data_IF_333544896915
#
_entry.id   IF_333544896915
#
_cell.length_a   1.000
_cell.length_b   1.000
_cell.length_c   1.000
_cell.angle_alpha   90.00
_cell.angle_beta   90.00
_cell.angle_gamma   90.00
#
_symmetry.space_group_name_H-M   'P 1'
#
loop_
_entity.id
_entity.type
_entity.pdbx_description
1 polymer ?
#
# COMPACT_ATOMS: atom_id res chain seq x y z
N UNK A 1 -84.10 1.44 37.91
CA UNK A 1 -82.22 0.90 38.73
C UNK A 1 -81.14 0.24 37.87
N UNK A 2 -81.40 -0.27 36.18
CA UNK A 2 -80.55 -1.07 35.49
C UNK A 2 -79.68 0.09 34.64
N UNK A 3 -80.29 1.50 34.35
CA UNK A 3 -78.96 2.31 33.60
C UNK A 3 -78.09 3.22 34.30
N UNK A 4 -77.85 2.96 35.70
CA UNK A 4 -77.17 4.10 36.77
C UNK A 4 -76.15 2.78 37.11
N UNK A 5 -75.97 1.61 36.61
CA UNK A 5 -74.86 0.48 36.59
C UNK A 5 -74.06 0.33 35.46
N UNK A 6 -74.84 0.42 34.42
CA UNK A 6 -74.13 0.49 33.19
C UNK A 6 -73.11 1.70 32.74
N UNK A 7 -73.41 2.85 33.66
CA UNK A 7 -72.32 4.32 33.49
C UNK A 7 -71.29 3.90 34.11
N UNK A 8 -71.63 3.36 35.62
CA UNK A 8 -70.21 3.48 36.12
C UNK A 8 -69.22 1.85 35.81
N UNK A 9 -69.99 1.21 34.99
CA UNK A 9 -69.03 -0.10 34.69
C UNK A 9 -68.48 0.28 33.62
N UNK A 10 -68.85 1.54 32.66
CA UNK A 10 -68.24 2.06 31.73
C UNK A 10 -67.00 2.89 31.96
N UNK A 11 -67.20 3.62 32.82
CA UNK A 11 -66.32 4.18 33.61
C UNK A 11 -64.62 3.78 34.09
N UNK A 12 -65.47 2.67 34.93
CA UNK A 12 -64.28 1.70 35.07
C UNK A 12 -63.34 0.88 34.47
N UNK A 13 -64.22 0.62 33.46
CA UNK A 13 -63.00 -0.09 31.98
C UNK A 13 -62.20 0.92 31.70
N UNK A 14 -62.35 2.35 31.44
CA UNK A 14 -61.95 3.15 30.84
C UNK A 14 -60.53 3.64 31.61
N UNK A 15 -60.85 3.33 33.02
CA UNK A 15 -60.05 3.83 33.77
C UNK A 15 -58.63 2.45 34.13
N UNK A 16 -58.76 1.31 34.21
CA UNK A 16 -58.04 0.21 33.66
C UNK A 16 -57.55 0.28 32.58
N UNK A 17 -57.92 0.76 31.19
CA UNK A 17 -57.46 0.57 30.12
C UNK A 17 -56.24 1.44 29.91
N UNK A 18 -56.79 2.91 30.42
CA UNK A 18 -55.44 4.17 30.63
C UNK A 18 -54.68 3.99 31.69
N UNK A 19 -54.38 3.28 32.69
CA UNK A 19 -53.44 3.00 33.54
C UNK A 19 -52.41 1.66 32.65
N UNK A 20 -52.93 1.08 31.93
CA UNK A 20 -52.09 -0.16 30.99
C UNK A 20 -51.63 0.60 30.17
N UNK A 21 -52.32 1.49 29.48
CA UNK A 21 -51.53 2.39 28.42
C UNK A 21 -50.46 3.34 28.93
N UNK A 22 -50.46 3.78 30.25
CA UNK A 22 -49.29 4.23 30.61
C UNK A 22 -48.36 3.83 31.12
N UNK A 23 -48.11 2.38 31.62
CA UNK A 23 -47.37 1.70 31.64
C UNK A 23 -46.43 1.06 30.66
N UNK A 24 -47.30 1.21 29.27
CA UNK A 24 -47.07 0.43 28.17
C UNK A 24 -45.79 2.15 27.50
N UNK A 25 -46.55 3.18 27.24
CA UNK A 25 -45.98 4.53 26.71
C UNK A 25 -44.65 4.05 27.92
N UNK A 26 -44.38 4.11 29.41
CA UNK A 26 -43.32 3.96 29.63
C UNK A 26 -42.30 3.15 29.73
N UNK A 27 -42.67 2.13 28.74
CA UNK A 27 -42.12 0.52 28.87
C UNK A 27 -40.88 1.05 27.57
N UNK A 28 -42.05 1.85 26.56
CA UNK A 28 -41.73 2.35 25.26
C UNK A 28 -40.65 3.47 25.80
N UNK A 29 -40.83 4.48 26.18
CA UNK A 29 -40.10 5.28 26.65
C UNK A 29 -38.33 5.28 27.18
N UNK A 30 -38.51 4.19 27.72
CA UNK A 30 -36.91 3.49 28.78
C UNK A 30 -36.80 2.96 27.51
N UNK A 31 -37.25 1.96 26.70
CA UNK A 31 -36.39 1.09 25.99
C UNK A 31 -36.05 2.24 24.38
N UNK A 32 -37.15 3.34 24.23
CA UNK A 32 -36.27 4.46 23.00
C UNK A 32 -35.09 5.04 23.85
N UNK A 33 -35.16 5.53 24.59
CA UNK A 33 -33.82 6.14 26.09
C UNK A 33 -32.67 5.06 25.59
N UNK A 34 -32.82 3.58 25.76
CA UNK A 34 -31.35 2.91 25.57
C UNK A 34 -31.67 2.83 24.38
N UNK A 35 -32.15 2.40 23.14
CA UNK A 35 -31.88 2.17 22.42
C UNK A 35 -31.27 3.98 21.48
N UNK A 36 -31.44 4.98 21.90
CA UNK A 36 -30.56 6.27 21.69
C UNK A 36 -29.73 6.31 22.43
N UNK A 37 -29.07 5.60 23.31
CA UNK A 37 -28.18 5.92 24.40
C UNK A 37 -26.95 4.67 23.48
N UNK A 38 -27.70 3.53 22.96
CA UNK A 38 -26.55 3.09 22.41
C UNK A 38 -26.34 3.75 20.69
N UNK A 39 -27.38 3.80 20.07
CA UNK A 39 -27.04 5.11 18.60
C UNK A 39 -25.58 6.53 19.08
N UNK A 40 -25.95 6.39 20.12
CA UNK A 40 -25.14 7.83 20.62
C UNK A 40 -23.43 7.46 20.24
N UNK A 41 -23.84 6.17 21.53
CA UNK A 41 -22.61 5.24 22.12
C UNK A 41 -21.90 4.59 20.53
N UNK A 42 -22.98 4.24 19.65
CA UNK A 42 -22.59 3.72 18.27
C UNK A 42 -21.55 4.67 17.62
N UNK A 43 -22.33 5.80 17.55
CA UNK A 43 -21.97 6.96 16.29
C UNK A 43 -20.47 7.46 17.13
N UNK A 44 -20.33 7.42 18.56
CA UNK A 44 -18.87 7.65 19.08
C UNK A 44 -18.17 6.86 18.78
N UNK A 45 -18.34 5.95 18.91
CA UNK A 45 -17.15 4.75 18.38
C UNK A 45 -16.96 4.52 16.67
N UNK A 46 -17.95 5.02 16.05
CA UNK A 46 -17.75 5.03 15.01
C UNK A 46 -16.59 6.58 14.24
N UNK A 47 -17.20 7.58 15.15
CA UNK A 47 -16.41 8.74 15.04
C UNK A 47 -14.78 8.34 15.45
N UNK A 48 -14.55 8.33 16.16
CA UNK A 48 -13.22 8.04 17.14
C UNK A 48 -11.98 7.09 15.65
N UNK A 49 -13.02 5.85 15.55
CA UNK A 49 -12.20 4.91 14.35
C UNK A 49 -11.73 5.57 12.66
N UNK A 50 -13.20 7.15 12.40
CA UNK A 50 -13.03 7.48 11.67
C UNK A 50 -11.80 8.78 11.28
N UNK A 51 -11.19 9.23 12.08
CA UNK A 51 -10.48 10.00 13.03
C UNK A 51 -8.86 9.37 13.00
N UNK A 52 -8.77 8.34 13.77
CA UNK A 52 -7.71 7.19 13.58
C UNK A 52 -7.03 7.29 12.49
N UNK A 53 -7.95 6.50 11.58
CA UNK A 53 -8.10 6.15 9.88
C UNK A 53 -7.70 7.42 9.27
N UNK A 54 -8.10 8.57 9.06
CA UNK A 54 -7.67 9.94 8.70
C UNK A 54 -6.10 10.65 9.64
N UNK A 55 -6.03 10.06 10.02
CA UNK A 55 -4.58 10.68 10.88
C UNK A 55 -3.29 9.88 10.31
N UNK A 56 -3.82 9.08 10.71
CA UNK A 56 -2.72 7.75 9.41
C UNK A 56 -2.86 7.70 8.26
N UNK A 57 -3.69 8.26 7.31
CA UNK A 57 -3.51 8.55 6.21
C UNK A 57 -3.08 9.92 5.32
N UNK A 58 -3.31 11.07 6.67
CA UNK A 58 -2.40 12.14 6.65
C UNK A 58 -1.17 11.82 6.75
N UNK A 59 -0.78 11.53 8.15
CA UNK A 59 0.78 11.15 8.07
C UNK A 59 1.39 9.97 7.22
N UNK A 60 0.67 9.23 6.73
CA UNK A 60 1.01 8.25 5.28
C UNK A 60 1.53 9.47 3.72
N UNK A 61 0.41 10.67 3.88
CA UNK A 61 0.89 11.36 2.79
C UNK A 61 1.93 12.29 2.97
N UNK A 62 1.81 12.56 4.43
CA UNK A 62 3.04 13.85 4.68
C UNK A 62 4.31 13.22 4.48
N UNK A 63 4.45 12.10 5.28
CA UNK A 63 6.10 11.34 5.17
C UNK A 63 6.45 10.51 3.48
N UNK A 64 5.26 10.10 2.57
CA UNK A 64 5.44 10.20 1.47
C UNK A 64 5.81 11.10 0.69
N UNK A 65 5.10 12.22 0.40
CA UNK A 65 5.75 13.49 0.10
C UNK A 65 6.70 14.22 0.39
N UNK A 66 7.41 14.15 1.75
CA UNK A 66 8.70 14.44 1.93
C UNK A 66 9.70 13.62 1.60
N UNK A 67 9.61 12.00 2.04
CA UNK A 67 10.52 11.29 1.00
C UNK A 67 10.92 11.53 -0.87
N UNK A 68 9.51 11.43 -1.36
CA UNK A 68 9.48 11.79 -2.85
C UNK A 68 10.43 13.34 -3.19
N UNK A 69 9.53 14.01 -2.37
CA UNK A 69 10.73 15.75 -2.22
C UNK A 69 12.12 15.36 -2.22
N UNK A 70 12.65 14.61 -1.26
CA UNK A 70 14.18 14.74 -0.52
C UNK A 70 14.79 14.03 -2.14
N UNK A 71 13.88 12.86 -2.79
CA UNK A 71 14.40 12.42 -3.93
C UNK A 71 14.18 12.99 -5.11
N UNK A 72 13.53 13.67 -5.08
CA UNK A 72 13.95 14.55 -6.44
C UNK A 72 14.63 15.69 -6.11
N UNK A 73 14.58 16.02 -5.16
CA UNK A 73 15.70 17.28 -4.93
C UNK A 73 17.36 16.73 -5.30
N UNK A 74 17.30 15.39 -4.70
CA UNK A 74 18.78 15.06 -5.33
C UNK A 74 18.98 14.88 -6.40
N UNK A 75 18.10 13.77 -7.00
CA UNK A 75 18.04 13.18 -8.20
C UNK A 75 17.50 13.84 -9.61
N UNK A 76 16.90 15.04 -9.68
CA UNK A 76 16.08 15.44 -10.78
C UNK A 76 17.38 15.83 -11.87
N UNK A 77 18.47 16.11 -11.63
CA UNK A 77 19.82 16.54 -13.18
C UNK A 77 19.42 15.13 -13.40
N UNK A 78 19.84 13.83 -12.70
CA UNK A 78 20.44 12.80 -13.29
C UNK A 78 19.32 11.53 -13.73
N UNK A 79 18.08 12.11 -13.50
CA UNK A 79 17.59 11.22 -13.84
C UNK A 79 17.37 10.67 -14.89
N UNK A 80 17.09 12.02 -16.19
CA UNK A 80 17.40 11.98 -17.57
C UNK A 80 18.71 11.45 -18.24
N UNK A 81 19.51 11.14 -17.62
CA UNK A 81 20.67 10.74 -18.11
C UNK A 81 20.89 9.36 -17.93
N UNK A 82 20.52 8.90 -16.35
CA UNK A 82 20.31 7.35 -16.25
C UNK A 82 19.03 6.34 -17.13
N UNK A 83 17.76 7.70 -17.70
CA UNK A 83 16.34 7.05 -18.27
C UNK A 83 16.03 6.49 -17.25
N UNK A 84 16.05 6.95 -16.05
CA UNK A 84 14.92 6.43 -14.62
C UNK A 84 14.02 7.89 -14.64
N UNK A 85 13.33 6.99 -13.66
CA UNK A 85 11.90 8.21 -13.39
C UNK A 85 11.55 7.78 -11.88
N UNK A 86 10.91 8.78 -11.50
CA UNK A 86 10.44 8.41 -9.73
C UNK A 86 8.88 8.86 -9.50
N UNK A 87 8.40 7.39 -9.51
CA UNK A 87 6.93 7.78 -9.27
C UNK A 87 6.41 8.30 -7.44
N UNK A 88 5.72 9.39 -8.41
CA UNK A 88 5.56 10.17 -6.53
C UNK A 88 4.57 9.18 -5.78
N UNK A 89 3.28 8.46 -6.09
CA UNK A 89 2.47 7.63 -5.22
C UNK A 89 3.12 6.16 -5.02
N UNK A 90 3.79 5.83 -5.50
CA UNK A 90 4.55 4.24 -4.81
C UNK A 90 6.38 4.53 -4.40
N UNK A 91 6.35 5.40 -4.72
CA UNK A 91 8.05 6.11 -4.07
C UNK A 91 9.27 4.80 -5.03
N UNK A 92 8.70 4.47 -6.51
CA UNK A 92 9.44 4.09 -7.25
C UNK A 92 9.99 4.73 -8.02
N UNK A 93 11.63 4.30 -8.07
CA UNK A 93 12.77 4.68 -9.01
C UNK A 93 12.52 3.96 -10.09
N UNK A 94 12.54 3.99 -11.03
CA UNK A 94 12.29 3.47 -12.55
C UNK A 94 13.36 2.94 -13.14
N UNK A 95 14.50 2.57 -13.19
CA UNK A 95 15.29 2.17 -14.55
C UNK A 95 14.93 1.80 -15.56
N UNK A 96 14.66 2.10 -16.74
CA UNK A 96 14.16 2.22 -17.96
C UNK A 96 15.25 1.41 -19.03
N UNK A 97 15.42 0.83 -19.75
CA UNK A 97 16.65 0.28 -20.81
C UNK A 97 17.27 -0.74 -20.44
N UNK A 98 16.70 -1.57 -20.77
CA UNK A 98 17.48 -3.25 -20.21
C UNK A 98 18.73 -3.61 -20.67
N UNK A 99 18.89 -3.42 -21.95
CA UNK A 99 20.21 -3.04 -22.63
C UNK A 99 21.48 -2.61 -22.43
N UNK A 100 21.21 -1.69 -21.45
CA UNK A 100 22.26 -0.85 -20.70
C UNK A 100 22.30 -1.62 -18.92
N UNK A 101 21.25 -2.39 -18.54
CA UNK A 101 20.90 -2.74 -17.49
C UNK A 101 21.78 -3.91 -17.49
N UNK A 102 21.57 -4.82 -18.33
CA UNK A 102 22.34 -6.19 -18.00
C UNK A 102 23.02 -6.90 -19.47
N UNK A 103 23.29 -7.73 -19.49
CA UNK A 103 23.72 -8.67 -20.92
C UNK A 103 22.65 -9.10 -20.77
N UNK A 104 22.43 -9.23 -22.67
CA UNK A 104 21.39 -10.21 -23.08
C UNK A 104 20.83 -11.61 -22.06
N UNK A 105 19.67 -11.82 -21.55
CA UNK A 105 19.61 -13.08 -21.06
C UNK A 105 20.22 -13.33 -20.11
N UNK A 106 21.02 -12.30 -19.32
CA UNK A 106 22.13 -12.90 -17.87
C UNK A 106 21.67 -11.46 -16.54
N UNK A 107 22.10 -12.14 -15.87
CA UNK A 107 21.87 -11.42 -14.52
C UNK A 107 23.16 -10.69 -14.36
N UNK A 108 24.07 -10.42 -15.38
CA UNK A 108 25.28 -9.82 -14.72
C UNK A 108 24.92 -8.03 -15.44
N UNK A 109 25.89 -7.64 -14.01
CA UNK A 109 25.34 -5.99 -14.55
C UNK A 109 26.53 -5.40 -15.54
N UNK A 110 25.41 -4.77 -16.43
CA UNK A 110 26.31 -4.58 -17.59
C UNK A 110 27.22 -3.21 -17.06
N UNK A 111 28.77 -2.60 -17.56
CA UNK A 111 29.33 -1.88 -16.91
C UNK A 111 28.84 -0.35 -16.63
N UNK A 112 27.62 -0.02 -17.76
CA UNK A 112 27.23 1.12 -17.72
C UNK A 112 26.32 1.58 -16.50
N UNK A 113 25.15 0.06 -16.26
CA UNK A 113 24.57 0.26 -15.09
C UNK A 113 25.46 0.11 -13.42
N UNK A 114 26.55 -0.16 -13.58
CA UNK A 114 27.63 0.13 -12.57
C UNK A 114 27.74 0.83 -11.93
N UNK A 115 27.99 1.70 -13.29
CA UNK A 115 28.35 3.21 -12.67
C UNK A 115 27.44 4.29 -12.27
N UNK A 116 25.98 4.16 -12.86
CA UNK A 116 24.96 4.61 -11.95
C UNK A 116 24.38 3.43 -11.23
N UNK A 117 24.62 3.32 -10.36
CA UNK A 117 24.50 2.59 -9.47
C UNK A 117 25.63 2.89 -8.64
N UNK A 118 26.98 3.19 -9.11
CA UNK A 118 28.35 3.25 -7.83
C UNK A 118 27.44 5.32 -7.47
N UNK A 119 26.92 5.86 -8.43
CA UNK A 119 26.87 7.15 -7.98
C UNK A 119 25.36 7.41 -7.35
N UNK A 120 24.66 6.35 -7.42
CA UNK A 120 23.09 6.24 -6.84
C UNK A 120 22.83 5.67 -5.72
N UNK A 121 23.09 4.69 -5.28
CA UNK A 121 23.01 4.02 -4.72
C UNK A 121 23.45 4.73 -3.01
N UNK A 122 24.62 5.10 -2.79
CA UNK A 122 25.45 5.64 -1.88
C UNK A 122 24.35 6.98 -1.45
N UNK A 123 24.14 8.28 -2.18
CA UNK A 123 23.24 8.91 -2.50
C UNK A 123 21.93 8.39 -1.98
N UNK A 124 21.28 7.81 -2.76
CA UNK A 124 19.66 6.79 -2.09
C UNK A 124 19.55 6.27 -0.39
N UNK A 125 20.40 6.00 0.00
CA UNK A 125 20.75 5.78 1.08
C UNK A 125 21.50 6.49 1.98
N UNK A 126 21.82 8.08 1.83
CA UNK A 126 22.07 9.16 2.08
C UNK A 126 20.70 9.64 2.45
N UNK A 127 19.85 9.93 1.39
CA UNK A 127 18.65 10.36 1.40
C UNK A 127 17.69 9.54 2.32
N UNK A 128 17.46 8.51 2.38
CA UNK A 128 16.55 7.45 3.25
C UNK A 128 17.25 7.24 4.49
N UNK A 129 18.15 7.64 4.60
CA UNK A 129 18.53 7.32 6.30
C UNK A 129 18.02 8.36 7.05
N UNK A 130 17.10 9.65 6.70
CA UNK A 130 16.75 10.33 7.39
C UNK A 130 15.38 9.65 7.84
N UNK A 131 14.97 8.71 7.46
CA UNK A 131 13.33 8.36 7.15
C UNK A 131 13.69 6.94 7.57
N UNK A 132 14.57 6.44 8.50
CA UNK A 132 14.57 5.34 8.70
C UNK A 132 13.68 4.79 9.39
N UNK A 133 12.98 5.16 10.89
CA UNK A 133 11.97 5.23 11.36
C UNK A 133 10.47 4.86 10.66
N UNK A 134 10.51 5.29 9.72
CA UNK A 134 9.56 5.91 8.70
C UNK A 134 9.17 4.23 7.73
N UNK A 135 10.27 4.04 7.21
CA UNK A 135 10.49 3.08 6.27
C UNK A 135 10.55 1.60 6.74
N UNK A 136 9.30 0.69 6.74
CA UNK A 136 9.62 -0.86 6.75
C UNK A 136 10.33 -1.77 5.65
N UNK A 137 10.29 -1.27 4.75
CA UNK A 137 10.75 -2.25 3.62
C UNK A 137 11.09 -1.42 2.21
N UNK A 138 13.07 -1.98 1.67
CA UNK A 138 12.46 -1.16 0.20
C UNK A 138 13.37 -2.42 -0.28
N UNK A 139 12.19 -2.46 -1.53
CA UNK A 139 12.84 -3.41 -2.77
C UNK A 139 13.33 -3.47 -4.00
N UNK A 140 13.91 -4.00 -4.41
CA UNK A 140 14.81 -3.90 -5.66
C UNK A 140 14.26 -5.16 -6.69
N UNK A 141 13.12 -4.32 -7.09
CA UNK A 141 12.13 -5.43 -8.02
C UNK A 141 12.46 -5.42 -9.43
N UNK A 142 12.84 -6.59 -9.83
CA UNK A 142 13.00 -7.07 -11.31
C UNK A 142 11.94 -7.52 -12.01
N UNK A 143 11.52 -7.07 -13.35
CA UNK A 143 10.56 -7.29 -14.07
C UNK A 143 11.52 -7.54 -15.56
N UNK A 144 10.61 -8.64 -15.99
CA UNK A 144 10.68 -8.73 -17.57
C UNK A 144 9.16 -8.71 -18.22
N UNK A 145 9.94 -9.28 -20.10
CA UNK A 145 9.08 -9.16 -20.64
C UNK A 145 8.17 -10.30 -20.64
N UNK A 146 6.93 -10.62 -21.24
CA UNK A 146 6.30 -12.21 -21.57
C UNK A 146 7.01 -12.75 -22.43
N UNK A 147 7.64 -12.35 -23.05
CA UNK A 147 9.16 -13.38 -24.48
C UNK A 147 10.08 -13.92 -23.55
N UNK A 148 10.28 -15.29 -23.81
CA UNK A 148 11.50 -15.92 -23.78
C UNK A 148 11.73 -16.86 -24.82
N UNK A 149 12.77 -16.21 -25.47
CA UNK A 149 13.15 -17.03 -26.56
C UNK A 149 12.43 -17.33 -27.66
N UNK A 150 11.24 -16.87 -27.76
CA UNK A 150 10.03 -17.26 -28.99
C UNK A 150 9.02 -17.77 -28.29
N UNK A 151 9.15 -18.17 -26.66
CA UNK A 151 8.46 -18.88 -25.96
C UNK A 151 6.96 -17.93 -25.32
N UNK A 152 5.94 -18.41 -24.99
CA UNK A 152 4.96 -17.48 -24.34
C UNK A 152 4.67 -18.34 -22.90
N UNK A 153 3.60 -17.33 -22.80
CA UNK A 153 2.84 -18.05 -21.57
C UNK A 153 3.35 -18.31 -20.09
N UNK A 154 3.16 -19.77 -19.92
CA UNK A 154 3.61 -20.45 -18.54
C UNK A 154 5.11 -20.72 -19.05
N UNK A 155 5.51 -21.23 -20.18
CA UNK A 155 7.01 -21.53 -20.41
C UNK A 155 7.78 -20.65 -20.72
N UNK A 156 7.26 -19.27 -20.77
CA UNK A 156 8.11 -18.30 -20.66
C UNK A 156 8.33 -17.55 -19.46
N UNK A 157 7.07 -17.93 -18.56
CA UNK A 157 6.89 -17.33 -17.28
C UNK A 157 7.76 -17.85 -16.04
N UNK A 158 8.30 -19.13 -16.03
CA UNK A 158 9.54 -19.78 -15.10
C UNK A 158 11.11 -19.33 -15.23
N UNK A 159 11.05 -19.46 -16.95
CA UNK A 159 12.75 -18.87 -16.72
C UNK A 159 13.10 -17.35 -16.67
N UNK A 160 11.64 -16.31 -17.09
CA UNK A 160 11.57 -15.15 -16.59
C UNK A 160 12.01 -14.86 -15.42
N UNK A 161 10.92 -15.64 -14.40
CA UNK A 161 11.01 -15.71 -12.89
C UNK A 161 12.57 -16.12 -12.41
N UNK A 162 13.26 -16.64 -12.75
CA UNK A 162 14.38 -17.18 -12.03
C UNK A 162 15.73 -15.74 -13.01
N UNK A 163 15.14 -15.22 -13.88
CA UNK A 163 16.24 -14.79 -14.56
C UNK A 163 15.60 -13.07 -14.10
N UNK A 164 14.48 -12.62 -13.47
CA UNK A 164 14.24 -11.17 -12.64
C UNK A 164 14.79 -11.81 -10.85
N UNK A 165 14.48 -12.73 -10.33
CA UNK A 165 15.43 -13.11 -9.08
C UNK A 165 16.98 -12.80 -8.91
N UNK A 166 17.45 -13.80 -10.28
CA UNK A 166 18.81 -13.46 -10.09
C UNK A 166 19.55 -12.14 -10.55
N UNK A 167 18.88 -11.26 -11.43
CA UNK A 167 19.31 -10.06 -11.62
C UNK A 167 18.78 -8.89 -10.42
N UNK A 168 18.22 -9.47 -9.66
CA UNK A 168 17.56 -8.28 -8.41
C UNK A 168 18.74 -8.85 -7.15
N UNK A 169 19.27 -9.79 -7.45
CA UNK A 169 20.11 -10.49 -6.25
C UNK A 169 21.31 -9.81 -6.92
N UNK A 170 22.03 -9.77 -7.74
CA UNK A 170 23.38 -9.39 -8.22
C UNK A 170 22.94 -7.33 -8.08
N UNK A 171 22.09 -6.70 -8.44
CA UNK A 171 21.91 -5.60 -7.87
C UNK A 171 22.64 -5.68 -6.31
N UNK A 172 21.79 -6.28 -5.65
CA UNK A 172 21.48 -5.98 -4.20
C UNK A 172 22.93 -6.54 -3.28
N UNK A 173 23.77 -7.52 -4.14
CA UNK A 173 25.08 -7.92 -3.92
C UNK A 173 25.89 -6.89 -4.40
N UNK A 174 26.09 -6.34 -5.54
CA UNK A 174 26.43 -5.12 -6.20
C UNK A 174 26.35 -3.75 -4.75
N UNK A 175 25.42 -3.48 -4.98
CA UNK A 175 25.29 -1.94 -4.60
C UNK A 175 25.51 -2.09 -2.75
N UNK A 176 25.29 -3.68 -2.07
CA UNK A 176 25.84 -3.30 -0.64
C UNK A 176 27.53 -3.20 -0.70
N UNK A 177 28.10 -3.77 -1.33
CA UNK A 177 29.68 -4.01 -1.87
C UNK A 177 30.38 -2.25 -1.62
N UNK A 178 29.69 -1.34 -2.35
CA UNK A 178 29.54 0.50 -2.44
C UNK A 178 29.47 1.01 -1.27
N UNK A 179 28.75 0.35 -0.29
CA UNK A 179 29.06 0.93 1.39
C UNK A 179 30.18 0.82 1.71
N UNK A 180 30.62 2.17 2.30
CA UNK A 180 31.78 1.69 3.24
C UNK A 180 31.69 1.42 4.44
N UNK A 181 30.40 1.96 5.10
CA UNK A 181 29.95 1.95 7.03
C UNK A 181 29.37 0.48 7.34
N UNK A 182 29.80 -0.11 8.37
CA UNK A 182 29.16 -1.35 8.79
C UNK A 182 27.89 -1.05 8.88
N UNK A 183 27.61 -0.25 9.51
CA UNK A 183 25.79 0.00 9.92
C UNK A 183 25.12 0.47 8.61
N UNK A 184 25.68 1.10 7.53
CA UNK A 184 24.50 1.23 6.39
C UNK A 184 24.94 -0.18 6.21
N UNK A 185 25.18 -0.68 6.04
CA UNK A 185 25.45 -2.34 5.09
C UNK A 185 24.37 -3.34 5.77
N UNK A 186 24.70 -3.01 7.21
CA UNK A 186 23.39 -3.83 8.41
C UNK A 186 22.18 -3.25 8.23
N UNK A 187 21.88 -1.98 8.22
CA UNK A 187 20.68 -1.42 8.01
C UNK A 187 20.29 -1.99 6.54
N UNK A 188 21.05 -1.83 5.31
CA UNK A 188 20.83 -2.63 4.02
C UNK A 188 19.98 -4.29 4.29
N UNK A 189 20.99 -4.80 5.03
CA UNK A 189 20.68 -6.25 5.05
C UNK A 189 19.31 -6.27 5.95
N UNK A 190 18.86 -5.57 6.31
CA UNK A 190 17.37 -5.55 7.69
C UNK A 190 16.56 -4.80 6.84
N UNK A 191 16.25 -3.98 5.83
CA UNK A 191 15.17 -3.52 5.70
C UNK A 191 15.39 -3.62 3.83
N UNK A 192 16.15 -4.01 3.32
CA UNK A 192 16.21 -4.86 1.81
C UNK A 192 15.91 -5.90 1.17
N UNK A 193 15.01 -5.72 0.26
CA UNK A 193 14.53 -7.15 -0.33
C UNK A 193 14.85 -7.36 -1.52
N UNK A 194 15.43 -8.43 -2.57
CA UNK A 194 15.77 -8.77 -3.88
C UNK A 194 14.35 -9.51 -4.17
N UNK A 195 13.65 -9.01 -4.69
CA UNK A 195 12.27 -9.47 -5.89
C UNK A 195 12.11 -9.54 -7.12
N UNK A 196 12.00 -11.05 -7.48
CA UNK A 196 11.97 -10.94 -9.18
C UNK A 196 10.60 -11.07 -9.19
N UNK A 197 9.97 -10.48 -10.23
CA UNK A 197 7.99 -10.65 -10.79
C UNK A 197 8.10 -11.15 -11.86
N UNK A 198 9.12 -11.57 -12.67
CA UNK A 198 8.97 -12.60 -13.86
C UNK A 198 7.93 -11.30 -14.79
N UNK A 199 7.18 -11.80 -15.98
CA UNK A 199 6.11 -10.87 -16.43
C UNK A 199 4.68 -10.56 -15.52
N UNK A 200 5.08 -11.07 -14.59
CA UNK A 200 3.77 -10.23 -13.58
C UNK A 200 2.93 -9.11 -13.99
N UNK A 201 3.62 -8.13 -14.01
CA UNK A 201 3.60 -6.67 -14.27
C UNK A 201 3.90 -5.70 -15.10
N UNK A 202 3.43 -6.33 -16.22
CA UNK A 202 3.96 -6.05 -18.06
C UNK A 202 3.52 -4.36 -17.77
N UNK A 203 3.79 -3.50 -18.53
CA UNK A 203 3.37 -2.30 -18.87
C UNK A 203 3.27 -2.42 -20.55
N UNK A 204 1.76 -2.08 -20.45
CA UNK A 204 0.84 -2.30 -22.11
C UNK A 204 1.27 -1.11 -22.26
N UNK A 205 0.97 -0.67 -23.89
CA UNK A 205 0.72 0.11 -24.59
C UNK A 205 -0.31 1.05 -24.86
N UNK A 206 -0.88 1.90 -23.83
CA UNK A 206 -2.33 2.38 -24.04
C UNK A 206 -3.49 2.31 -25.18
N UNK A 207 -2.22 2.46 -26.46
CA UNK A 207 -2.95 2.89 -27.44
C UNK A 207 -3.68 1.41 -28.36
N UNK A 208 -2.50 0.11 -27.91
CA UNK A 208 -2.25 -0.99 -28.65
C UNK A 208 -2.91 -1.96 -28.07
N UNK A 209 -3.05 -1.83 -26.68
CA UNK A 209 -3.63 -3.01 -25.85
C UNK A 209 -2.02 -4.54 -25.77
N UNK A 210 -1.27 -3.96 -26.43
CA UNK A 210 0.11 -4.67 -26.48
C UNK A 210 0.99 -4.64 -25.56
N UNK A 211 1.51 -5.45 -24.90
CA UNK A 211 2.96 -5.26 -24.11
C UNK A 211 3.84 -3.95 -24.41
N UNK A 212 4.61 -3.47 -24.21
CA UNK A 212 5.64 -2.81 -24.25
C UNK A 212 6.58 -3.62 -23.83
N UNK A 213 7.08 -4.25 -24.64
CA UNK A 213 8.11 -5.15 -23.86
C UNK A 213 9.90 -4.67 -23.39
N UNK A 214 9.86 -3.10 -24.00
CA UNK A 214 10.79 -2.75 -23.69
C UNK A 214 10.29 -2.21 -22.39
N UNK A 215 9.73 -1.19 -21.89
CA UNK A 215 9.04 -0.89 -20.58
C UNK A 215 8.71 -1.95 -19.84
N UNK A 216 8.20 -2.75 -20.07
CA UNK A 216 8.21 -4.24 -19.05
C UNK A 216 9.68 -4.68 -18.26
N UNK A 217 10.63 -4.60 -18.98
CA UNK A 217 12.02 -5.08 -18.88
C UNK A 217 12.54 -4.31 -17.73
N UNK A 218 12.57 -4.18 -17.17
CA UNK A 218 13.06 -2.69 -16.02
C UNK A 218 13.37 -3.27 -14.51
N UNK A 219 14.25 -2.42 -13.96
CA UNK A 219 14.80 -2.91 -12.60
C UNK A 219 13.99 -1.01 -11.51
N UNK A 220 13.39 -1.44 -10.77
CA UNK A 220 12.51 -0.96 -9.75
C UNK A 220 13.36 -0.47 -8.26
N UNK A 221 13.63 0.45 -7.84
CA UNK A 221 13.93 0.43 -6.43
C UNK A 221 12.30 1.38 -5.20
N UNK A 222 12.05 0.50 -5.01
CA UNK A 222 10.18 0.78 -4.09
C UNK A 222 10.92 1.13 -2.64
N UNK A 223 10.51 2.12 -2.18
CA UNK A 223 10.25 2.35 -0.64
C UNK A 223 8.90 2.45 -0.33
N UNK A 224 8.63 1.40 0.86
CA UNK A 224 7.49 0.91 1.53
C UNK A 224 7.32 1.27 3.00
N UNK A 225 6.32 2.29 3.13
CA UNK A 225 6.76 2.79 4.42
C UNK A 225 6.04 2.44 5.56
N UNK A 226 5.67 2.23 6.81
CA UNK A 226 5.30 1.45 7.91
C UNK A 226 3.60 2.04 7.79
N UNK A 227 3.44 3.28 7.22
CA UNK A 227 1.93 3.71 7.40
C UNK A 227 1.35 3.45 5.81
N UNK A 228 1.98 3.04 4.58
CA UNK A 228 1.53 2.09 3.37
C UNK A 228 1.33 0.45 3.99
N UNK A 229 1.39 0.20 5.09
CA UNK A 229 1.41 -1.37 5.45
C UNK A 229 0.23 -0.98 6.38
N UNK A 230 0.02 -0.07 7.36
CA UNK A 230 -1.08 0.13 8.34
C UNK A 230 -2.93 0.80 7.40
N UNK A 231 -2.13 1.63 6.08
CA UNK A 231 -3.31 1.75 5.21
C UNK A 231 -3.93 0.36 4.31
N UNK A 232 -2.54 -0.36 4.34
CA UNK A 232 -3.17 -1.71 3.65
C UNK A 232 -3.84 -2.88 4.57
N UNK A 233 -3.43 -2.44 5.38
CA UNK A 233 -4.50 -4.04 6.56
C UNK A 233 -5.79 -3.31 7.27
N UNK A 234 -6.11 -1.74 7.08
CA UNK A 234 -7.54 -1.30 7.36
C UNK A 234 -8.17 -1.81 5.97
N UNK A 235 -7.97 -1.57 5.23
CA UNK A 235 -7.83 -1.71 3.19
C UNK A 235 -8.99 -3.06 4.11
N UNK A 236 -8.01 -4.18 4.21
CA UNK A 236 -7.98 -5.53 4.42
C UNK A 236 -9.24 -5.78 5.23
N UNK A 237 -9.33 -5.47 6.35
CA UNK A 237 -10.21 -5.42 7.19
C UNK A 237 -11.60 -5.16 6.76
N UNK A 238 -11.68 -4.08 6.25
CA UNK A 238 -12.96 -3.37 5.67
C UNK A 238 -13.39 -4.26 5.28
N UNK A 239 -12.85 -4.69 3.76
CA UNK A 239 -12.98 -5.56 3.03
C UNK A 239 -13.21 -6.70 3.30
N UNK A 240 -12.66 -7.61 4.35
CA UNK A 240 -13.17 -9.11 4.99
C UNK A 240 -14.18 -8.67 5.81
N UNK A 241 -14.56 -7.65 6.36
CA UNK A 241 -16.11 -7.60 6.95
C UNK A 241 -17.05 -7.80 5.89
N UNK A 242 -16.85 -7.53 4.44
CA UNK A 242 -18.49 -7.94 4.17
C UNK A 242 -18.78 -8.94 3.59
N UNK A 243 -18.09 -10.19 3.74
CA UNK A 243 -18.60 -11.57 3.64
C UNK A 243 -19.72 -12.15 4.82
#
# INVERSE_FOLDING_TARGET
>A
MSALNSLFRSRRTNKEDAEHWIGISDMMSGLMMVFLFMAVAYMYYVQVERENIKEIAVAYKDTQVAIYNDLMKEFQEDLPRWNAEIERNTLEITFNNPEVLFRAGSPELNGQFKNILSDFFPRYVAVLSRYRSAIEEIRIEGHTSSDWGGLHGEKAYFPNMALSQDRTRSVLEYVMALLPEASERDWVRSNFAAVGYSSSRRVMDPDKQIENAARSRRVNFRVITNSELQIRNIIERLDGNQV
#
